data_IF_194127916779
#
_entry.id   IF_194127916779
#
_cell.length_a   1.000
_cell.length_b   1.000
_cell.length_c   1.000
_cell.angle_alpha   90.00
_cell.angle_beta   90.00
_cell.angle_gamma   90.00
#
_symmetry.space_group_name_H-M   'P 1'
#
loop_
_entity.id
_entity.type
_entity.pdbx_description
1 polymer ?
#
# COMPACT_ATOMS: atom_id res chain seq x y z
N UNK A 1 4.96 28.28 9.61
CA UNK A 1 4.93 27.07 8.98
C UNK A 1 4.10 27.13 7.46
N UNK A 2 4.48 27.81 6.46
CA UNK A 2 3.51 27.73 5.64
C UNK A 2 3.12 26.73 5.01
N UNK A 3 1.70 26.50 5.47
CA UNK A 3 1.04 25.46 4.30
C UNK A 3 1.19 25.65 2.95
N UNK A 4 2.01 24.56 2.29
CA UNK A 4 2.01 25.24 1.31
C UNK A 4 0.43 24.40 0.07
N UNK A 5 -0.08 25.61 -0.29
CA UNK A 5 -1.25 25.67 -1.00
C UNK A 5 -1.22 24.77 -2.12
N UNK A 6 -0.34 24.57 -2.59
CA UNK A 6 0.13 23.63 -3.74
C UNK A 6 -0.86 22.26 -3.26
N UNK A 7 -0.29 21.71 -2.42
CA UNK A 7 -0.94 20.58 -2.19
C UNK A 7 -2.39 19.74 -2.71
N UNK A 8 -3.37 20.86 -3.43
CA UNK A 8 -4.71 20.27 -3.58
C UNK A 8 -5.07 21.20 -4.83
N UNK A 9 -4.20 21.42 -5.67
CA UNK A 9 -4.48 21.74 -7.43
C UNK A 9 -4.73 20.68 -8.33
N UNK A 10 -5.89 20.95 -8.20
CA UNK A 10 -6.86 20.09 -9.28
C UNK A 10 -6.11 19.77 -10.56
N UNK A 11 -6.01 20.45 -11.12
CA UNK A 11 -5.34 20.96 -12.40
C UNK A 11 -5.96 20.30 -13.71
N UNK A 12 -5.60 19.96 -14.68
CA UNK A 12 -6.34 19.18 -15.53
C UNK A 12 -6.59 17.13 -15.71
N UNK A 13 -6.69 17.06 -13.80
CA UNK A 13 -6.82 15.93 -13.43
C UNK A 13 -5.73 14.82 -13.88
N UNK A 14 -4.86 15.01 -14.26
CA UNK A 14 -3.23 14.44 -14.60
C UNK A 14 -2.45 14.40 -13.90
N UNK A 15 -2.16 13.44 -13.05
CA UNK A 15 -0.72 13.85 -12.01
C UNK A 15 -0.06 14.13 -12.53
N UNK A 16 1.09 15.38 -11.66
CA UNK A 16 1.66 16.19 -12.63
C UNK A 16 2.97 15.28 -11.66
N UNK A 17 4.06 14.76 -12.73
CA UNK A 17 5.07 13.75 -12.57
C UNK A 17 6.42 13.94 -11.37
N UNK A 18 6.76 16.20 -12.11
CA UNK A 18 7.74 16.63 -11.33
C UNK A 18 7.21 16.98 -9.56
N UNK A 19 5.95 17.07 -9.57
CA UNK A 19 5.41 17.18 -7.95
C UNK A 19 5.47 15.80 -7.47
N UNK A 20 5.17 14.75 -8.28
CA UNK A 20 5.53 13.37 -7.63
C UNK A 20 6.95 13.58 -6.77
N UNK A 21 7.65 13.90 -7.47
CA UNK A 21 9.70 14.26 -7.41
C UNK A 21 10.07 14.73 -6.79
N UNK A 22 9.06 15.90 -5.83
CA UNK A 22 9.22 17.32 -5.46
C UNK A 22 9.87 18.18 -6.02
N UNK A 23 10.09 18.29 -7.55
CA UNK A 23 10.76 19.34 -8.42
C UNK A 23 9.67 19.95 -9.14
N UNK A 24 8.88 20.16 -9.40
CA UNK A 24 7.52 20.98 -9.38
C UNK A 24 7.63 22.49 -9.04
N UNK A 25 8.02 23.57 -9.45
CA UNK A 25 8.04 24.61 -9.41
C UNK A 25 6.90 25.32 -9.27
N UNK A 26 6.13 25.57 -10.34
CA UNK A 26 4.91 25.91 -10.72
C UNK A 26 3.78 25.93 -9.67
N UNK A 27 3.80 25.66 -8.51
CA UNK A 27 3.04 25.61 -7.45
C UNK A 27 1.42 25.38 -8.03
N UNK A 28 0.41 26.10 -7.34
CA UNK A 28 -1.06 26.57 -7.78
C UNK A 28 -1.20 26.84 -9.63
N UNK A 29 0.16 27.31 -10.36
CA UNK A 29 -0.29 27.36 -11.80
C UNK A 29 0.31 26.21 -12.40
N UNK A 30 0.13 25.01 -12.06
CA UNK A 30 0.77 23.95 -12.80
C UNK A 30 -0.30 22.97 -13.48
N UNK A 31 -0.03 23.47 -15.01
CA UNK A 31 -1.12 22.63 -15.62
C UNK A 31 -1.53 21.13 -15.00
N UNK A 32 -0.86 21.00 -14.49
CA UNK A 32 -0.98 19.16 -13.58
C UNK A 32 -1.91 18.94 -12.23
N UNK A 33 -2.11 17.97 -11.95
CA UNK A 33 -2.76 17.97 -10.73
C UNK A 33 -1.34 17.59 -9.72
N UNK A 34 -1.29 17.96 -8.23
CA UNK A 34 -0.77 18.19 -7.73
C UNK A 34 -1.62 16.82 -6.44
N UNK A 35 -2.32 16.74 -6.60
CA UNK A 35 -3.33 16.10 -5.89
C UNK A 35 -2.92 14.88 -5.98
N UNK A 36 -2.51 14.20 -4.03
CA UNK A 36 -1.51 12.30 -4.28
C UNK A 36 -2.92 11.69 -4.63
N UNK A 37 -2.45 10.90 -5.06
CA UNK A 37 -3.28 9.91 -6.16
C UNK A 37 -4.19 9.04 -5.01
N UNK A 38 -5.21 9.23 -5.48
CA UNK A 38 -5.97 8.56 -4.45
C UNK A 38 -6.49 7.13 -4.87
N UNK A 39 -5.97 6.87 -5.91
CA UNK A 39 -6.27 5.84 -6.56
C UNK A 39 -5.66 4.51 -5.78
N UNK A 40 -4.99 4.68 -4.96
CA UNK A 40 -4.19 3.80 -3.73
C UNK A 40 -4.63 3.43 -2.51
N UNK A 41 -5.58 4.25 -2.02
CA UNK A 41 -5.97 4.62 -0.98
C UNK A 41 -7.13 3.62 -0.42
N UNK A 42 -7.28 2.57 -0.85
CA UNK A 42 -9.08 1.39 -0.71
C UNK A 42 -8.05 0.44 0.58
N UNK A 43 -6.96 0.40 1.20
CA UNK A 43 -7.00 -0.35 2.22
C UNK A 43 -5.88 0.31 3.46
N UNK A 44 -6.69 1.50 3.72
CA UNK A 44 -6.27 2.07 4.89
C UNK A 44 -7.34 3.06 5.50
N UNK A 45 -8.39 1.95 5.89
CA UNK A 45 -9.11 2.94 6.63
C UNK A 45 -8.52 2.40 8.22
N UNK A 46 -8.20 3.92 9.00
CA UNK A 46 -8.98 3.81 10.45
C UNK A 46 -9.99 4.28 10.88
N UNK A 47 -10.79 4.26 11.73
CA UNK A 47 -12.12 4.80 12.76
C UNK A 47 -11.89 6.15 13.07
N UNK A 48 -12.90 7.07 12.76
CA UNK A 48 -13.44 8.00 13.43
C UNK A 48 -12.94 9.54 14.25
N UNK A 49 -13.86 10.08 14.79
CA UNK A 49 -13.31 12.12 14.63
C UNK A 49 -12.94 12.10 15.85
N UNK A 50 -12.27 13.43 15.98
CA UNK A 50 -12.43 14.41 16.79
C UNK A 50 -11.78 15.69 16.44
N UNK A 51 -12.74 16.67 17.18
CA UNK A 51 -13.05 17.84 16.86
C UNK A 51 -12.02 18.93 18.08
N UNK A 52 -11.35 19.65 17.47
CA UNK A 52 -11.57 21.27 18.20
C UNK A 52 -9.59 21.80 18.15
N UNK A 53 -10.03 23.17 17.77
CA UNK A 53 -9.54 24.06 17.98
C UNK A 53 -7.91 24.29 18.19
N UNK A 54 -7.11 24.89 17.36
CA UNK A 54 -6.37 26.20 17.64
C UNK A 54 -6.08 27.11 16.65
N UNK A 55 -6.35 28.71 17.39
CA UNK A 55 -5.85 29.75 16.19
C UNK A 55 -4.75 30.11 15.85
N UNK A 56 -4.18 30.67 15.24
CA UNK A 56 -3.02 31.23 14.74
C UNK A 56 -2.38 32.61 15.50
N UNK A 57 -1.10 33.07 15.73
CA UNK A 57 -0.97 33.83 15.83
C UNK A 57 0.17 34.53 14.61
N UNK A 58 -0.65 35.52 14.57
CA UNK A 58 0.42 37.14 14.02
C UNK A 58 1.12 36.47 12.67
N UNK A 59 1.13 37.60 11.89
CA UNK A 59 2.22 38.02 10.69
C UNK A 59 3.28 38.34 11.45
N UNK A 60 4.78 38.42 10.10
CA UNK A 60 5.31 38.57 10.32
C UNK A 60 6.06 38.91 8.77
N UNK A 61 6.13 39.75 7.77
CA UNK A 61 6.41 40.26 6.34
C UNK A 61 7.61 40.52 5.79
N UNK A 62 8.40 39.38 4.99
CA UNK A 62 9.33 39.08 4.15
C UNK A 62 9.34 39.52 3.16
N UNK A 63 10.04 40.32 2.61
CA UNK A 63 10.38 41.33 1.44
C UNK A 63 10.50 40.16 0.49
N UNK A 64 9.76 40.86 -1.08
CA UNK A 64 9.51 40.58 -1.94
C UNK A 64 10.99 40.49 -2.91
N UNK A 65 11.95 39.94 -3.48
CA UNK A 65 12.82 40.09 -4.34
C UNK A 65 12.84 40.13 -5.40
N UNK A 66 12.76 41.18 -6.51
CA UNK A 66 12.68 41.10 -7.54
C UNK A 66 12.82 39.94 -8.47
N UNK A 67 11.90 39.34 -9.49
CA UNK A 67 11.98 38.16 -10.74
C UNK A 67 13.45 38.85 -11.47
N UNK A 68 14.49 37.84 -11.55
CA UNK A 68 15.63 38.04 -13.07
C UNK A 68 15.31 38.60 -13.79
N UNK A 69 15.65 39.29 -15.25
CA UNK A 69 15.08 39.53 -16.11
C UNK A 69 15.03 38.01 -17.15
N UNK A 70 13.92 38.28 -17.47
CA UNK A 70 14.31 36.77 -18.64
C UNK A 70 14.78 37.21 -19.82
N UNK A 71 15.89 35.94 -19.97
CA UNK A 71 16.55 35.88 -20.65
C UNK A 71 15.72 34.93 -22.18
N UNK A 72 15.60 35.91 -23.43
CA UNK A 72 14.77 35.18 -24.24
C UNK A 72 16.18 34.38 -25.28
N UNK A 73 15.90 32.85 -24.77
CA UNK A 73 16.62 32.19 -25.48
C UNK A 73 16.40 31.84 -26.94
N UNK A 74 16.57 32.03 -28.18
CA UNK A 74 16.28 31.83 -29.62
C UNK A 74 16.04 30.20 -29.82
N UNK A 75 14.86 29.82 -30.30
CA UNK A 75 14.73 28.45 -30.46
C UNK A 75 15.95 27.75 -31.21
N UNK A 76 16.50 27.12 -30.77
CA UNK A 76 17.85 26.28 -31.38
C UNK A 76 17.17 25.52 -32.53
N UNK A 77 17.55 25.82 -33.64
CA UNK A 77 17.04 24.93 -35.00
C UNK A 77 17.18 23.81 -34.68
N UNK A 78 16.05 23.17 -35.02
CA UNK A 78 15.87 21.77 -35.15
C UNK A 78 16.65 20.90 -36.18
N UNK A 79 17.87 20.37 -35.87
CA UNK A 79 18.89 19.56 -36.44
C UNK A 79 18.05 18.06 -36.67
N UNK A 80 17.16 18.25 -38.06
CA UNK A 80 16.61 17.00 -37.85
C UNK A 80 17.47 15.77 -37.15
N UNK A 81 16.99 14.70 -36.59
CA UNK A 81 17.88 13.91 -36.55
C UNK A 81 17.90 12.71 -37.19
N UNK A 82 19.09 12.13 -37.38
CA UNK A 82 19.12 10.99 -38.86
C UNK A 82 17.86 9.47 -38.81
N UNK A 83 16.90 9.25 -39.49
CA UNK A 83 16.36 8.23 -38.86
C UNK A 83 17.42 6.85 -38.59
N UNK A 84 16.98 6.50 -37.68
CA UNK A 84 17.73 4.71 -37.08
C UNK A 84 17.00 4.32 -38.04
N UNK A 85 17.77 3.41 -38.45
CA UNK A 85 17.78 2.36 -39.66
C UNK A 85 16.83 0.94 -38.47
N UNK A 86 15.78 0.67 -39.52
CA UNK A 86 14.86 -0.69 -39.11
C UNK A 86 15.62 -1.35 -38.31
N UNK A 87 15.55 -2.22 -37.12
CA UNK A 87 16.19 -3.37 -36.41
C UNK A 87 16.14 -4.68 -37.38
N UNK A 88 17.16 -4.80 -37.62
CA UNK A 88 17.22 -6.42 -38.34
C UNK A 88 16.08 -7.42 -37.81
N UNK A 89 15.84 -8.54 -38.74
CA UNK A 89 15.18 -9.32 -37.78
C UNK A 89 15.86 -10.62 -36.92
N UNK A 90 17.46 -10.07 -37.40
CA UNK A 90 17.88 -10.97 -36.27
C UNK A 90 17.89 -10.22 -35.01
N UNK A 91 18.17 -9.35 -34.76
CA UNK A 91 17.99 -8.29 -33.76
C UNK A 91 16.45 -8.63 -33.14
N UNK A 92 15.49 -8.72 -33.61
CA UNK A 92 13.94 -8.96 -33.18
C UNK A 92 13.99 -10.13 -32.52
N UNK A 93 14.51 -11.25 -32.80
CA UNK A 93 15.04 -12.49 -32.55
C UNK A 93 15.68 -12.77 -31.41
N UNK A 94 16.62 -12.07 -31.28
CA UNK A 94 17.75 -11.74 -29.90
C UNK A 94 16.18 -11.48 -28.66
N UNK A 95 15.94 -10.25 -29.29
CA UNK A 95 15.20 -9.80 -28.23
C UNK A 95 13.77 -10.36 -27.64
N UNK A 96 13.24 -10.94 -28.35
CA UNK A 96 12.19 -12.22 -28.02
C UNK A 96 13.03 -13.12 -27.15
N UNK A 97 13.86 -13.79 -27.35
CA UNK A 97 14.66 -15.00 -26.43
C UNK A 97 14.72 -14.27 -25.51
N UNK A 98 15.39 -13.43 -25.30
CA UNK A 98 15.69 -12.70 -23.94
C UNK A 98 14.46 -12.12 -23.31
N UNK A 99 14.10 -11.40 -24.17
CA UNK A 99 12.45 -11.37 -22.71
C UNK A 99 12.01 -12.46 -22.26
N UNK A 100 11.86 -13.83 -23.32
CA UNK A 100 11.45 -15.47 -22.91
C UNK A 100 12.29 -15.86 -21.39
N UNK A 101 13.60 -15.44 -21.73
CA UNK A 101 14.26 -16.07 -20.44
C UNK A 101 14.24 -14.90 -19.59
N UNK A 102 13.86 -13.82 -19.41
CA UNK A 102 13.98 -12.54 -18.35
C UNK A 102 12.26 -13.06 -17.53
N UNK A 103 11.17 -13.25 -18.44
CA UNK A 103 9.75 -14.17 -17.78
C UNK A 103 10.27 -15.43 -16.99
N UNK A 104 10.97 -16.16 -17.19
CA UNK A 104 11.58 -17.71 -17.00
C UNK A 104 11.76 -17.04 -15.66
N UNK A 105 13.04 -16.28 -15.44
CA UNK A 105 13.42 -16.20 -14.35
C UNK A 105 12.25 -15.23 -13.27
N UNK A 106 12.27 -14.07 -14.07
CA UNK A 106 10.61 -13.76 -13.08
C UNK A 106 9.83 -14.91 -12.23
N UNK A 107 9.20 -15.85 -12.92
CA UNK A 107 8.73 -17.12 -12.77
C UNK A 107 9.57 -17.87 -11.34
N UNK A 108 10.14 -18.44 -12.04
CA UNK A 108 11.57 -19.19 -10.41
C UNK A 108 11.63 -18.11 -9.52
N UNK A 109 11.96 -16.83 -9.76
CA UNK A 109 12.22 -16.12 -8.31
C UNK A 109 10.89 -15.75 -7.44
N UNK A 110 9.75 -16.02 -8.33
CA UNK A 110 8.51 -15.84 -7.57
C UNK A 110 7.70 -17.17 -6.69
N UNK A 111 8.15 -18.02 -7.55
CA UNK A 111 8.19 -20.02 -6.55
C UNK A 111 9.38 -19.84 -5.50
N UNK A 112 10.69 -19.15 -5.59
CA UNK A 112 11.50 -19.15 -4.53
C UNK A 112 11.13 -18.47 -3.19
N UNK A 113 9.94 -17.12 -4.31
CA UNK A 113 9.77 -16.03 -2.61
C UNK A 113 7.84 -16.72 -2.03
N UNK A 114 7.78 -17.63 -3.08
CA UNK A 114 6.25 -18.11 -2.36
C UNK A 114 6.77 -19.34 -1.66
N UNK A 115 8.27 -19.96 -1.59
CA UNK A 115 8.09 -21.14 -0.81
C UNK A 115 8.36 -20.47 0.22
N UNK A 116 8.22 -20.00 0.76
CA UNK A 116 7.97 -19.23 2.40
C UNK A 116 6.49 -19.31 3.00
N UNK A 117 5.76 -18.60 2.33
CA UNK A 117 4.41 -18.60 2.29
C UNK A 117 3.79 -20.18 2.21
N UNK A 118 3.51 -20.71 0.87
CA UNK A 118 2.92 -22.24 0.98
C UNK A 118 4.15 -23.26 1.21
N UNK A 119 4.25 -23.27 2.71
CA UNK A 119 4.65 -24.48 3.10
C UNK A 119 4.18 -25.05 2.54
N UNK A 120 4.57 -26.41 2.32
CA UNK A 120 4.06 -27.56 2.13
C UNK A 120 3.43 -28.88 2.89
N UNK A 121 3.53 -27.77 4.23
CA UNK A 121 2.85 -28.26 5.51
C UNK A 121 2.32 -26.42 6.31
N UNK A 122 1.42 -26.51 4.89
CA UNK A 122 0.39 -25.32 5.59
C UNK A 122 -0.18 -25.73 6.84
N UNK A 123 0.22 -25.27 8.36
CA UNK A 123 0.13 -25.33 8.93
C UNK A 123 -0.98 -26.75 9.19
N UNK A 124 -0.65 -27.92 9.73
CA UNK A 124 -1.47 -29.01 9.49
C UNK A 124 -1.58 -28.85 11.06
N UNK A 125 -3.25 -28.24 11.05
CA UNK A 125 -3.87 -27.73 12.01
C UNK A 125 -3.67 -28.96 12.88
N UNK A 126 -3.21 -28.91 13.93
CA UNK A 126 -3.12 -30.66 14.95
C UNK A 126 -4.62 -30.43 14.68
N UNK A 127 -4.80 -32.22 14.97
CA UNK A 127 -5.90 -32.63 14.67
C UNK A 127 -6.61 -32.07 15.98
N UNK A 128 -5.87 -32.16 16.70
CA UNK A 128 -6.45 -30.84 18.04
C UNK A 128 -6.53 -28.97 17.82
N UNK A 129 -6.40 -28.85 17.18
CA UNK A 129 -6.67 -27.29 16.77
C UNK A 129 -8.03 -27.33 15.77
N UNK A 130 -8.29 -28.87 15.19
CA UNK A 130 -9.37 -28.77 14.65
C UNK A 130 -10.35 -28.88 15.50
N UNK A 131 -10.09 -29.72 16.06
CA UNK A 131 -11.08 -30.33 17.27
C UNK A 131 -11.30 -29.13 18.14
N UNK A 132 -10.62 -28.05 18.51
CA UNK A 132 -11.02 -26.96 18.82
C UNK A 132 -11.62 -25.93 18.18
N UNK A 133 -11.39 -25.66 16.85
CA UNK A 133 -12.40 -24.92 16.27
C UNK A 133 -13.87 -25.57 15.50
N UNK A 134 -14.45 -27.17 15.63
CA UNK A 134 -15.14 -27.30 16.13
C UNK A 134 -16.45 -27.33 17.23
N UNK A 135 -15.55 -27.14 18.14
CA UNK A 135 -16.12 -27.55 19.71
C UNK A 135 -15.77 -25.80 20.29
N UNK A 136 -15.71 -24.91 19.15
CA UNK A 136 -16.18 -23.44 19.83
C UNK A 136 -14.75 -22.97 20.84
N UNK A 137 -13.62 -23.58 20.49
CA UNK A 137 -12.66 -23.15 21.13
C UNK A 137 -12.22 -24.33 22.37
N UNK A 138 -12.95 -25.22 22.87
CA UNK A 138 -13.17 -26.42 24.05
C UNK A 138 -12.28 -27.39 23.13
N UNK A 139 -11.57 -28.55 23.76
CA UNK A 139 -11.73 -30.26 23.00
C UNK A 139 -12.73 -30.58 23.27
N UNK A 140 -13.19 -31.72 22.83
CA UNK A 140 -14.37 -32.46 22.62
C UNK A 140 -14.65 -32.95 24.32
N UNK A 141 -13.43 -33.46 24.99
CA UNK A 141 -13.76 -33.93 26.21
C UNK A 141 -13.79 -32.82 27.69
N UNK A 142 -13.69 -31.15 26.96
CA UNK A 142 -13.74 -29.95 27.88
C UNK A 142 -15.73 -29.83 27.38
N UNK A 143 -16.53 -29.87 26.23
CA UNK A 143 -17.35 -29.38 25.98
C UNK A 143 -18.15 -30.21 26.51
N UNK A 144 -17.84 -31.85 26.78
CA UNK A 144 -18.90 -32.83 27.60
C UNK A 144 -18.71 -32.63 28.90
N UNK A 145 -17.73 -32.05 29.65
CA UNK A 145 -17.52 -31.79 30.99
C UNK A 145 -18.29 -30.50 30.92
N UNK A 146 -18.58 -29.76 30.48
CA UNK A 146 -19.27 -28.36 30.27
C UNK A 146 -20.72 -28.84 30.29
N UNK A 147 -21.68 -29.53 29.05
CA UNK A 147 -22.25 -30.45 29.26
C UNK A 147 -23.14 -31.08 30.23
N UNK A 148 -21.91 -31.57 31.31
CA UNK A 148 -22.79 -32.39 32.30
C UNK A 148 -23.03 -31.17 33.77
N UNK A 149 -21.97 -29.99 33.39
CA UNK A 149 -22.59 -28.61 34.26
C UNK A 149 -23.76 -28.13 33.54
N UNK A 150 -24.85 -28.28 32.46
CA UNK A 150 -25.44 -27.57 31.78
C UNK A 150 -25.22 -26.59 31.39
N UNK A 151 -24.17 -26.22 31.83
CA UNK A 151 -23.10 -24.92 30.85
C UNK A 151 -23.15 -25.39 29.43
N UNK A 152 -23.15 -24.25 28.03
CA UNK A 152 -22.88 -24.45 26.55
C UNK A 152 -21.40 -24.28 26.58
N UNK A 153 -21.27 -24.24 25.62
CA UNK A 153 -19.45 -23.80 24.89
C UNK A 153 -19.68 -22.85 24.24
N UNK A 154 -20.99 -22.03 24.49
CA UNK A 154 -21.05 -20.38 23.68
C UNK A 154 -21.86 -19.84 24.88
N UNK A 155 -21.57 -20.20 25.83
CA UNK A 155 -22.25 -19.16 27.06
C UNK A 155 -21.05 -18.32 27.65
N UNK A 156 -21.48 -17.23 27.94
CA UNK A 156 -20.46 -16.43 28.48
C UNK A 156 -19.29 -16.67 29.41
N UNK A 157 -19.93 -17.49 30.32
CA UNK A 157 -19.56 -17.75 31.81
C UNK A 157 -18.54 -19.43 31.39
N UNK A 158 -18.52 -20.10 30.13
CA UNK A 158 -18.09 -21.55 29.63
C UNK A 158 -16.51 -21.59 29.87
N UNK A 159 -15.54 -20.40 29.57
CA UNK A 159 -14.17 -20.36 29.96
C UNK A 159 -13.71 -20.57 31.62
N UNK A 160 -14.78 -19.34 32.43
CA UNK A 160 -14.47 -19.56 33.90
C UNK A 160 -14.97 -20.79 34.67
N UNK A 161 -16.19 -21.34 34.16
CA UNK A 161 -16.76 -22.92 34.12
C UNK A 161 -15.72 -24.21 34.29
N UNK A 162 -15.03 -23.79 33.11
CA UNK A 162 -13.66 -25.08 32.79
C UNK A 162 -12.26 -24.89 33.30
N UNK A 163 -12.01 -23.50 33.82
CA UNK A 163 -10.64 -22.75 34.53
C UNK A 163 -11.23 -23.66 35.80
N UNK A 164 -12.35 -23.64 36.59
CA UNK A 164 -12.99 -23.82 38.13
C UNK A 164 -12.73 -25.63 37.99
N UNK A 165 -12.95 -26.42 37.28
CA UNK A 165 -12.96 -27.52 36.68
C UNK A 165 -11.21 -28.18 36.63
N UNK A 166 -11.14 -27.71 35.99
CA UNK A 166 -9.03 -27.91 35.30
C UNK A 166 -8.81 -27.45 36.75
N UNK A 167 -8.98 -26.20 37.33
CA UNK A 167 -7.96 -25.74 38.87
C UNK A 167 -8.14 -27.02 39.68
N UNK A 168 -8.70 -27.83 39.27
CA UNK A 168 -8.64 -28.66 41.26
C UNK A 168 -8.30 -28.59 41.79
N UNK A 169 -9.08 -28.36 43.10
CA UNK A 169 -8.72 -28.42 44.36
C UNK A 169 -7.72 -29.19 45.39
#
# INVERSE_FOLDING_TARGET
>A
MSYNIDYYHIGNGITCWYYNHNTCMQGINCEYSHAPDIRNREECLPSLPTRLLFLPPNLSNGAALAPPPTIHIPPTPFLAEPMKPPKSAACIKLDMKRKVQRSKRRRAEAIVRNRGFYSPYGRRKSEREKERAENFGFLRGEAEELACQAVKPWDDDAWDVMDALTSGF
#
